data_IF_220839582433
#
_entry.id   IF_220839582433
#
_cell.length_a   1.000
_cell.length_b   1.000
_cell.length_c   1.000
_cell.angle_alpha   90.00
_cell.angle_beta   90.00
_cell.angle_gamma   90.00
#
_symmetry.space_group_name_H-M   'P 1'
#
loop_
_entity.id
_entity.type
_entity.pdbx_description
1 polymer ?
#
# COMPACT_ATOMS: atom_id res chain seq x y z
N UNK A 1 23.48 -33.93 8.91
CA UNK A 1 23.34 -33.04 9.18
C UNK A 1 22.78 -31.47 8.20
N UNK A 2 21.61 -31.76 7.55
CA UNK A 2 21.71 -30.22 6.41
C UNK A 2 21.35 -29.01 7.66
N UNK A 3 22.39 -28.13 7.13
CA UNK A 3 22.04 -26.73 7.54
C UNK A 3 21.05 -26.06 6.39
N UNK A 4 19.46 -25.54 7.32
CA UNK A 4 18.73 -25.08 7.05
C UNK A 4 19.42 -23.53 6.69
N UNK A 5 19.61 -23.23 5.30
CA UNK A 5 19.55 -21.89 5.06
C UNK A 5 18.71 -21.04 5.39
N UNK A 6 18.23 -20.30 6.29
CA UNK A 6 17.28 -19.32 6.36
C UNK A 6 16.85 -18.41 4.73
N UNK A 7 16.55 -18.93 3.84
CA UNK A 7 16.09 -17.80 2.77
C UNK A 7 15.37 -16.75 3.78
N UNK A 8 15.96 -15.50 4.01
CA UNK A 8 15.61 -14.05 3.87
C UNK A 8 15.07 -13.85 2.67
N UNK A 9 13.66 -13.74 2.92
CA UNK A 9 12.66 -12.93 1.79
C UNK A 9 12.41 -11.82 1.53
N UNK A 10 13.44 -11.31 0.84
CA UNK A 10 12.92 -9.57 1.05
C UNK A 10 11.58 -9.23 1.20
N UNK A 11 11.33 -8.07 1.51
CA UNK A 11 10.04 -7.52 1.86
C UNK A 11 9.73 -7.21 0.40
N UNK A 12 8.86 -7.14 -0.46
CA UNK A 12 7.97 -6.62 -1.54
C UNK A 12 7.04 -5.66 -1.29
N UNK A 13 7.59 -3.96 -1.62
CA UNK A 13 6.23 -2.80 -1.11
C UNK A 13 6.50 -2.61 -2.79
N UNK A 14 4.47 -2.29 -2.15
CA UNK A 14 4.02 -1.51 -3.58
C UNK A 14 3.81 0.17 -3.16
N UNK A 15 4.55 0.88 -4.11
CA UNK A 15 4.58 2.07 -4.01
C UNK A 15 3.90 3.18 -4.99
N UNK A 16 3.10 3.90 -4.04
CA UNK A 16 1.83 4.51 -5.31
C UNK A 16 2.09 5.80 -5.03
N UNK A 17 1.94 7.15 -6.01
CA UNK A 17 1.91 8.04 -6.00
C UNK A 17 1.36 9.54 -6.80
N UNK A 18 0.95 10.76 -6.68
CA UNK A 18 0.24 11.27 -7.52
C UNK A 18 -0.56 11.27 -8.59
N UNK A 19 -1.02 10.02 -9.31
CA UNK A 19 -1.79 9.54 -10.30
C UNK A 19 -2.13 8.17 -10.13
N UNK A 20 -3.11 7.66 -10.58
CA UNK A 20 -3.73 6.46 -10.67
C UNK A 20 -3.39 5.76 -12.20
N UNK A 21 -2.83 4.99 -11.53
CA UNK A 21 -2.07 3.88 -13.09
C UNK A 21 -3.04 2.79 -13.19
N UNK A 22 -3.83 2.67 -14.62
CA UNK A 22 -5.32 2.12 -14.84
C UNK A 22 -4.14 0.34 -15.16
N UNK A 23 -3.19 0.39 -15.50
CA UNK A 23 -2.61 -1.23 -15.62
C UNK A 23 -1.94 -1.83 -14.21
N UNK A 24 -1.94 -0.81 -13.25
CA UNK A 24 -1.63 -1.58 -11.89
C UNK A 24 -3.23 -1.94 -11.36
N UNK A 25 -4.06 -1.22 -11.48
CA UNK A 25 -5.66 -0.84 -11.05
C UNK A 25 -6.18 -2.37 -11.66
N UNK A 26 -6.09 -2.93 -13.34
CA UNK A 26 -6.40 -4.03 -13.76
C UNK A 26 -5.52 -5.16 -13.65
N UNK A 27 -3.79 -4.63 -13.22
CA UNK A 27 -3.56 -6.00 -12.53
C UNK A 27 -4.12 -6.12 -11.05
N UNK A 28 -4.58 -5.33 -10.43
CA UNK A 28 -4.78 -5.62 -9.19
C UNK A 28 -6.74 -6.59 -9.24
N UNK A 29 -7.53 -5.36 -9.90
CA UNK A 29 -8.47 -6.17 -10.50
C UNK A 29 -8.45 -7.70 -10.66
N UNK A 30 -7.79 -8.44 -11.99
CA UNK A 30 -7.82 -9.64 -12.30
C UNK A 30 -6.78 -10.34 -11.68
N UNK A 31 -6.46 -9.80 -10.26
CA UNK A 31 -5.31 -10.46 -9.62
C UNK A 31 -3.91 -11.24 -10.49
N UNK A 32 -3.48 -10.54 -10.94
CA UNK A 32 -2.28 -10.99 -11.90
C UNK A 32 -0.96 -10.07 -11.47
N UNK A 33 -1.16 -8.85 -10.18
CA UNK A 33 -0.25 -8.43 -9.35
C UNK A 33 0.89 -9.66 -8.59
N UNK A 34 2.05 -9.75 -8.54
CA UNK A 34 3.09 -10.49 -8.23
C UNK A 34 2.71 -10.18 -6.24
N UNK A 35 3.04 -10.55 -5.42
CA UNK A 35 2.50 -10.67 -3.94
C UNK A 35 3.30 -9.77 -3.61
N UNK A 36 2.59 -8.61 -2.87
CA UNK A 36 3.25 -7.71 -2.01
C UNK A 36 3.23 -7.85 -0.41
N UNK A 37 3.82 -7.70 0.80
CA UNK A 37 3.98 -7.31 1.58
C UNK A 37 3.33 -6.19 2.12
N UNK A 38 3.06 -4.97 1.89
CA UNK A 38 2.85 -3.72 2.38
C UNK A 38 2.35 -2.71 1.06
N UNK A 39 1.66 -1.81 1.53
CA UNK A 39 1.45 -0.59 0.15
C UNK A 39 1.87 0.56 1.24
N UNK A 40 2.41 1.49 0.39
CA UNK A 40 2.89 2.68 0.91
C UNK A 40 2.49 3.88 -0.46
N UNK A 41 1.54 4.58 -0.14
CA UNK A 41 1.32 5.94 -0.99
C UNK A 41 1.76 7.43 -0.47
N UNK A 42 2.56 7.73 -1.40
CA UNK A 42 3.19 9.26 -1.02
C UNK A 42 2.35 10.40 -0.92
N UNK A 43 1.05 10.09 -1.47
CA UNK A 43 -0.44 11.05 -1.35
C UNK A 43 -0.39 11.34 -3.01
N UNK A 44 -1.41 12.89 -3.04
CA UNK A 44 -2.37 13.29 -4.18
C UNK A 44 -2.91 12.10 -5.03
N UNK A 45 -3.25 11.00 -3.94
CA UNK A 45 -4.23 9.79 -4.88
C UNK A 45 -5.33 9.79 -3.71
N UNK A 46 -6.52 9.77 -4.61
CA UNK A 46 -7.77 9.82 -3.93
C UNK A 46 -8.05 8.92 -2.70
N UNK A 47 -8.77 9.18 -2.11
CA UNK A 47 -9.18 7.95 -1.15
C UNK A 47 -9.86 6.47 -1.30
N UNK A 48 -10.34 6.55 -2.04
CA UNK A 48 -11.03 5.70 -3.12
C UNK A 48 -10.74 4.85 -3.38
N UNK A 49 -9.32 5.18 -4.08
CA UNK A 49 -8.55 4.47 -4.89
C UNK A 49 -7.24 3.49 -3.42
N UNK A 50 -7.15 4.41 -3.05
CA UNK A 50 -5.97 4.20 -1.35
C UNK A 50 -6.79 2.52 -0.99
N UNK A 51 -8.80 2.73 0.02
CA UNK A 51 -9.11 1.69 -0.25
C UNK A 51 -9.28 1.06 -0.79
N UNK A 52 -9.68 0.82 -2.30
CA UNK A 52 -9.76 -0.31 -3.38
C UNK A 52 -8.32 -0.84 -3.25
N UNK A 53 -7.28 -0.29 -3.10
CA UNK A 53 -5.74 -1.09 -3.11
C UNK A 53 -5.69 -1.52 -1.67
N UNK A 54 -5.61 -1.68 -0.90
CA UNK A 54 -5.78 -1.98 0.50
C UNK A 54 -7.30 -3.11 1.11
N UNK A 55 -7.81 -2.97 -0.03
CA UNK A 55 -9.18 -3.99 0.11
C UNK A 55 -9.04 -5.15 -0.90
N UNK A 56 -8.26 -5.05 -1.65
CA UNK A 56 -8.02 -6.04 -3.20
C UNK A 56 -7.10 -6.79 -2.67
N UNK A 57 -5.53 -6.18 -2.36
CA UNK A 57 -4.58 -6.92 -2.15
C UNK A 57 -4.49 -7.62 -0.51
N UNK A 58 -5.46 -6.62 0.10
CA UNK A 58 -6.11 -7.40 1.68
C UNK A 58 -4.49 -6.90 2.40
N UNK A 59 -3.45 -6.26 2.46
CA UNK A 59 -2.04 -6.11 2.53
C UNK A 59 -2.49 -4.36 3.49
N UNK A 60 -1.91 -4.37 4.46
CA UNK A 60 -1.57 -2.42 5.09
C UNK A 60 -1.11 -1.84 3.57
N UNK A 61 -1.49 -0.57 4.14
CA UNK A 61 -1.60 0.71 3.60
C UNK A 61 -1.12 1.75 4.34
N UNK A 62 0.11 2.22 4.54
CA UNK A 62 0.73 3.53 4.67
C UNK A 62 0.15 4.46 3.56
N UNK A 63 0.16 5.80 4.38
CA UNK A 63 0.23 6.92 3.50
C UNK A 63 0.20 8.18 4.10
N UNK A 64 0.92 9.29 3.17
CA UNK A 64 1.11 10.45 3.61
C UNK A 64 -0.13 11.15 2.62
N UNK A 65 -0.32 12.43 3.39
CA UNK A 65 -1.12 12.98 2.55
C UNK A 65 -0.45 14.05 1.67
N UNK A 66 -0.69 14.06 0.40
CA UNK A 66 -0.17 15.02 -0.39
C UNK A 66 -0.69 16.39 -0.68
N UNK A 67 -0.34 17.14 -0.84
CA UNK A 67 -1.04 19.52 -0.84
C UNK A 67 -1.97 19.38 -1.77
N UNK A 68 -2.88 18.70 -2.59
CA UNK A 68 -4.05 18.23 -2.70
C UNK A 68 -5.20 17.40 -2.03
N UNK A 69 -4.75 16.50 -1.07
CA UNK A 69 -5.12 16.17 -0.38
C UNK A 69 -6.58 16.54 0.36
N UNK A 70 -7.53 17.19 -0.15
CA UNK A 70 -8.19 17.91 0.48
C UNK A 70 -9.95 17.07 0.95
N UNK A 71 -9.69 15.84 0.52
CA UNK A 71 -11.04 15.09 1.40
C UNK A 71 -10.93 14.28 2.16
N UNK A 72 -9.68 14.22 2.35
CA UNK A 72 -9.46 12.98 3.75
C UNK A 72 -10.29 12.86 4.80
N UNK A 73 -11.24 12.07 5.08
CA UNK A 73 -12.57 11.83 6.37
C UNK A 73 -11.81 10.81 6.20
N UNK A 74 -11.93 10.62 8.04
CA UNK A 74 -11.84 9.19 8.69
C UNK A 74 -12.79 7.90 7.72
N UNK A 75 -13.87 8.31 7.45
CA UNK A 75 -14.65 7.74 6.73
C UNK A 75 -14.25 6.69 5.47
N UNK A 76 -13.49 7.28 4.54
CA UNK A 76 -13.00 6.96 3.64
C UNK A 76 -11.63 6.13 3.39
N UNK A 77 -11.10 5.93 4.34
CA UNK A 77 -9.79 5.57 4.75
C UNK A 77 -9.51 4.55 5.60
N UNK A 78 -10.79 3.43 5.92
CA UNK A 78 -10.64 2.47 6.61
C UNK A 78 -9.50 1.68 6.42
N UNK A 79 -8.97 1.14 7.16
CA UNK A 79 -7.69 0.58 6.98
C UNK A 79 -6.22 1.02 6.55
N UNK A 80 -6.51 2.04 6.31
CA UNK A 80 -4.95 2.72 5.95
C UNK A 80 -4.56 3.41 6.94
N UNK A 81 -3.29 3.46 7.41
CA UNK A 81 -2.85 4.12 8.14
C UNK A 81 -2.02 5.58 8.06
N UNK A 82 -2.05 6.62 8.35
CA UNK A 82 -1.39 7.82 8.29
C UNK A 82 0.09 7.63 8.68
N UNK A 83 1.00 7.59 8.25
CA UNK A 83 2.17 8.13 8.82
C UNK A 83 3.40 9.15 8.71
N UNK A 84 2.50 10.18 8.36
CA UNK A 84 2.91 11.29 8.31
C UNK A 84 3.84 12.12 9.47
N UNK A 85 4.34 12.60 9.36
CA UNK A 85 5.76 12.39 10.70
C UNK A 85 5.71 11.73 11.63
N UNK A 86 5.36 10.03 11.29
CA UNK A 86 5.48 9.15 12.01
C UNK A 86 6.66 8.00 11.98
N UNK A 87 7.28 7.34 12.76
CA UNK A 87 8.11 6.17 12.49
C UNK A 87 7.45 4.82 12.44
N UNK A 88 6.83 4.17 11.55
CA UNK A 88 6.29 2.99 11.92
C UNK A 88 7.49 1.38 11.51
N UNK A 89 7.29 0.44 12.31
CA UNK A 89 7.91 -0.55 12.19
C UNK A 89 7.02 -1.55 11.50
N UNK A 90 7.57 -2.63 10.38
CA UNK A 90 6.95 -3.06 10.02
C UNK A 90 7.65 -4.73 10.02
N UNK A 91 6.79 -5.45 10.54
CA UNK A 91 7.20 -6.97 10.20
C UNK A 91 6.63 -7.60 9.93
N UNK A 92 7.25 -8.60 8.86
CA UNK A 92 6.48 -9.54 8.12
C UNK A 92 6.20 -11.25 8.96
#
# INVERSE_FOLDING_TARGET
>A
MKKRRTKFHGITILAVSDFVDETLTKMVEEKTLEPVDLIISCGDLAPEYLSFLRNRLEKPLFYVKGNHDIRYEPSNLLGCDNIHAKLVRFKT
#
